data_IF_691846547568
#
_entry.id   IF_691846547568
#
_cell.length_a   1.000
_cell.length_b   1.000
_cell.length_c   1.000
_cell.angle_alpha   90.00
_cell.angle_beta   90.00
_cell.angle_gamma   90.00
#
_symmetry.space_group_name_H-M   'P 1'
#
loop_
_entity.id
_entity.type
_entity.pdbx_description
1 polymer ?
#
# COMPACT_ATOMS: atom_id res chain seq x y z
N UNK A 1 27.12 -15.05 -17.17
CA UNK A 1 26.80 -15.35 -18.48
C UNK A 1 25.74 -15.50 -18.88
N UNK A 2 24.59 -14.81 -19.34
CA UNK A 2 23.17 -14.90 -19.89
C UNK A 2 23.79 -15.53 -20.90
N UNK A 3 23.03 -16.94 -21.10
CA UNK A 3 22.46 -17.88 -21.87
C UNK A 3 21.21 -17.58 -23.14
N UNK A 4 21.45 -16.48 -23.39
CA UNK A 4 20.08 -16.33 -24.58
C UNK A 4 20.08 -16.53 -25.78
N UNK A 5 18.59 -16.51 -26.43
CA UNK A 5 18.91 -17.02 -27.46
C UNK A 5 19.71 -16.19 -28.63
N UNK A 6 19.04 -14.31 -28.10
CA UNK A 6 19.23 -13.83 -28.29
C UNK A 6 21.02 -12.84 -28.54
N UNK A 7 21.49 -13.25 -27.79
CA UNK A 7 22.86 -12.89 -27.61
C UNK A 7 23.88 -14.42 -28.37
N UNK A 8 23.29 -14.97 -29.39
CA UNK A 8 23.94 -15.82 -30.16
C UNK A 8 24.48 -14.48 -31.78
N UNK A 9 25.63 -14.78 -32.14
CA UNK A 9 25.91 -14.35 -33.28
C UNK A 9 25.14 -14.43 -34.39
N UNK A 10 24.86 -13.37 -35.28
CA UNK A 10 24.42 -13.50 -35.84
C UNK A 10 24.92 -14.98 -37.52
N UNK A 11 26.11 -14.83 -37.54
CA UNK A 11 26.65 -16.12 -38.40
C UNK A 11 25.84 -17.12 -37.67
N UNK A 12 25.88 -17.89 -36.55
CA UNK A 12 25.65 -18.86 -36.24
C UNK A 12 24.09 -19.42 -36.07
N UNK A 13 23.67 -17.96 -36.30
CA UNK A 13 21.85 -17.63 -36.50
C UNK A 13 21.38 -18.48 -37.79
N UNK A 14 22.33 -17.45 -38.90
CA UNK A 14 22.41 -17.33 -40.55
C UNK A 14 22.93 -19.33 -41.01
N UNK A 15 23.37 -19.94 -40.35
CA UNK A 15 24.52 -20.98 -40.27
C UNK A 15 22.69 -21.86 -40.14
N UNK A 16 22.24 -21.96 -39.04
CA UNK A 16 21.30 -23.00 -38.65
C UNK A 16 20.12 -22.85 -39.09
N UNK A 17 19.84 -21.49 -39.88
CA UNK A 17 18.51 -20.96 -40.52
C UNK A 17 18.88 -22.16 -42.44
N UNK A 18 20.12 -22.03 -42.42
CA UNK A 18 20.24 -22.27 -44.11
C UNK A 18 19.42 -23.52 -44.48
N UNK A 19 19.38 -24.59 -43.29
CA UNK A 19 19.14 -26.10 -43.48
C UNK A 19 17.35 -25.94 -43.43
N UNK A 20 16.70 -24.75 -43.17
CA UNK A 20 15.45 -24.86 -43.17
C UNK A 20 14.55 -23.54 -44.44
N UNK A 21 13.85 -23.81 -45.08
CA UNK A 21 13.12 -23.17 -45.93
C UNK A 21 12.49 -21.96 -45.84
N UNK A 22 12.97 -21.06 -46.02
CA UNK A 22 12.58 -19.47 -45.56
C UNK A 22 11.27 -19.03 -45.29
N UNK A 23 10.44 -19.44 -46.26
CA UNK A 23 8.94 -19.12 -46.13
C UNK A 23 8.26 -19.75 -44.74
N UNK A 24 8.83 -20.86 -44.24
CA UNK A 24 8.59 -22.00 -42.84
C UNK A 24 9.44 -21.23 -42.03
N UNK A 25 10.33 -20.52 -42.08
CA UNK A 25 10.84 -19.68 -40.81
C UNK A 25 9.99 -18.88 -40.83
N UNK A 26 9.44 -18.17 -41.68
CA UNK A 26 9.31 -16.40 -42.10
C UNK A 26 7.49 -17.23 -40.98
N UNK A 27 6.84 -18.14 -41.54
CA UNK A 27 5.28 -17.95 -41.26
C UNK A 27 5.64 -18.64 -40.28
N UNK A 28 6.36 -19.71 -39.76
CA UNK A 28 6.45 -19.79 -38.45
C UNK A 28 6.68 -18.39 -37.06
N UNK A 29 7.78 -18.04 -37.33
CA UNK A 29 8.21 -16.63 -36.51
C UNK A 29 6.59 -15.74 -36.29
N UNK A 30 6.22 -15.48 -37.60
CA UNK A 30 4.74 -14.37 -37.94
C UNK A 30 3.89 -14.92 -36.85
N UNK A 31 3.32 -16.59 -37.08
CA UNK A 31 2.78 -16.95 -36.67
C UNK A 31 2.73 -17.36 -34.83
N UNK A 32 4.04 -17.83 -34.82
CA UNK A 32 4.35 -17.72 -33.26
C UNK A 32 4.07 -16.37 -32.39
N UNK A 33 4.58 -14.73 -33.55
CA UNK A 33 4.63 -14.18 -32.93
C UNK A 33 2.90 -13.61 -32.80
N UNK A 34 1.94 -14.08 -33.75
CA UNK A 34 0.61 -13.70 -33.60
C UNK A 34 -0.08 -14.21 -32.74
N UNK A 35 0.59 -15.74 -32.67
CA UNK A 35 -0.32 -16.68 -31.27
C UNK A 35 0.04 -15.92 -29.64
N UNK A 36 1.27 -15.42 -29.93
CA UNK A 36 1.86 -14.64 -28.43
C UNK A 36 1.15 -13.24 -28.33
N UNK A 37 1.26 -12.29 -29.91
CA UNK A 37 0.20 -11.65 -29.00
C UNK A 37 -1.81 -11.76 -28.53
N UNK A 38 -2.05 -12.71 -29.22
CA UNK A 38 -3.46 -12.94 -29.19
C UNK A 38 -3.13 -13.77 -27.59
N UNK A 39 -2.51 -14.23 -27.23
CA UNK A 39 -2.50 -14.82 -25.69
C UNK A 39 -2.26 -13.13 -24.83
N UNK A 40 -1.55 -12.45 -25.10
CA UNK A 40 -0.90 -11.90 -23.89
C UNK A 40 -2.20 -10.76 -24.55
N UNK A 41 -3.40 -10.51 -25.09
CA UNK A 41 -4.28 -9.43 -25.33
C UNK A 41 -5.68 -10.99 -24.68
N UNK A 42 -5.33 -11.64 -24.91
CA UNK A 42 -6.44 -12.62 -23.95
C UNK A 42 -6.43 -12.89 -22.39
N UNK A 43 -5.04 -12.71 -21.87
CA UNK A 43 -4.62 -12.58 -20.70
C UNK A 43 -5.42 -11.59 -19.78
N UNK A 44 -6.02 -11.75 -18.71
CA UNK A 44 -6.36 -10.61 -17.68
C UNK A 44 -5.57 -10.85 -16.49
N UNK A 45 -6.26 -9.78 -16.04
CA UNK A 45 -5.31 -10.02 -14.60
C UNK A 45 -3.37 -9.62 -14.25
N UNK A 46 -2.73 -9.09 -15.01
CA UNK A 46 -1.66 -8.67 -15.07
C UNK A 46 -0.94 -7.45 -13.90
N UNK A 47 0.09 -7.95 -13.88
CA UNK A 47 0.88 -7.70 -12.68
C UNK A 47 1.75 -6.56 -13.42
N UNK A 48 2.12 -5.94 -12.66
CA UNK A 48 3.26 -4.72 -13.82
C UNK A 48 4.18 -3.81 -13.12
N UNK A 49 5.47 -3.89 -13.02
CA UNK A 49 6.26 -2.86 -12.41
C UNK A 49 6.89 -1.87 -13.37
N UNK A 50 6.42 -0.63 -13.05
CA UNK A 50 7.58 0.07 -13.54
C UNK A 50 8.49 1.27 -12.91
N UNK A 51 9.36 0.20 -13.69
CA UNK A 51 10.78 1.77 -13.30
C UNK A 51 11.46 1.99 -14.58
N UNK A 52 12.46 2.79 -13.68
CA UNK A 52 13.10 4.22 -14.40
C UNK A 52 13.15 4.30 -15.91
N UNK A 53 13.53 2.96 -16.53
CA UNK A 53 13.86 2.91 -17.68
C UNK A 53 12.98 1.98 -18.53
N UNK A 54 11.88 1.52 -18.25
CA UNK A 54 11.13 0.78 -18.68
C UNK A 54 10.09 1.90 -19.38
N UNK A 55 10.12 2.31 -20.98
CA UNK A 55 9.57 2.48 -21.84
C UNK A 55 8.22 2.20 -21.92
N UNK A 56 6.98 3.24 -22.86
CA UNK A 56 5.80 3.33 -23.09
C UNK A 56 4.95 2.15 -22.95
N UNK A 57 5.32 1.02 -23.07
CA UNK A 57 4.72 -0.79 -23.64
C UNK A 57 3.76 -1.13 -22.45
N UNK A 58 3.77 -0.27 -21.42
CA UNK A 58 2.15 -0.41 -20.20
C UNK A 58 1.25 -0.40 -21.09
N UNK A 59 1.62 0.85 -21.80
CA UNK A 59 -0.01 1.34 -22.55
C UNK A 59 -0.66 0.97 -22.83
N UNK A 60 0.01 -0.70 -23.79
CA UNK A 60 -0.98 -1.44 -24.68
C UNK A 60 -1.90 -2.21 -23.99
N UNK A 61 -1.13 -2.27 -22.83
CA UNK A 61 -2.01 -3.52 -21.81
C UNK A 61 -2.73 -2.38 -20.17
N UNK A 62 -2.54 -1.65 -20.46
CA UNK A 62 -2.85 -0.55 -19.23
C UNK A 62 -4.33 -1.04 -18.61
N UNK A 63 -5.70 -1.51 -19.52
CA UNK A 63 -6.59 -1.87 -18.99
C UNK A 63 -6.21 -3.48 -18.71
N UNK A 64 -5.49 -4.14 -18.72
CA UNK A 64 -5.13 -5.60 -18.13
C UNK A 64 -4.63 -5.57 -16.75
N UNK A 65 -4.32 -4.40 -16.15
CA UNK A 65 -3.13 -4.30 -15.06
C UNK A 65 -4.09 -4.34 -14.19
N UNK A 66 -3.97 -5.26 -12.94
CA UNK A 66 -4.77 -5.46 -11.58
C UNK A 66 -4.11 -5.05 -10.78
N UNK A 67 -2.21 -5.06 -10.95
CA UNK A 67 -1.62 -4.55 -10.04
C UNK A 67 0.13 -4.07 -10.30
N UNK A 68 -0.62 -2.77 -9.79
CA UNK A 68 0.57 -1.90 -10.39
C UNK A 68 1.98 -1.89 -9.67
N UNK A 69 2.91 -1.85 -9.29
CA UNK A 69 3.91 -1.09 -8.25
C UNK A 69 4.93 -0.55 -9.43
N UNK A 70 5.01 0.83 -8.83
CA UNK A 70 5.72 2.22 -9.40
C UNK A 70 7.20 2.20 -8.65
N UNK A 71 8.17 2.24 -9.30
CA UNK A 71 9.37 2.01 -8.54
C UNK A 71 9.99 3.54 -9.19
N UNK A 72 9.20 4.55 -9.91
CA UNK A 72 9.46 6.03 -10.15
C UNK A 72 9.10 7.07 -9.43
N UNK A 73 9.45 8.11 -9.43
CA UNK A 73 8.75 9.83 -9.57
C UNK A 73 8.39 10.29 -11.09
N UNK A 74 8.78 9.53 -11.73
CA UNK A 74 8.48 9.78 -12.72
C UNK A 74 6.66 9.97 -13.26
N UNK A 75 5.83 10.90 -14.13
CA UNK A 75 4.72 11.17 -14.04
C UNK A 75 3.68 9.75 -14.77
N UNK A 76 3.36 9.47 -14.17
CA UNK A 76 2.38 8.49 -14.76
C UNK A 76 0.90 8.68 -14.54
N UNK A 77 -0.18 8.59 -16.08
CA UNK A 77 -1.18 8.90 -15.54
C UNK A 77 -2.22 7.65 -15.42
N UNK A 78 -2.57 7.66 -14.23
CA UNK A 78 -3.52 6.35 -13.64
C UNK A 78 -4.93 6.25 -13.68
N UNK A 79 -5.44 7.11 -14.98
CA UNK A 79 -6.84 6.86 -15.50
C UNK A 79 -6.75 5.60 -16.39
N UNK A 80 -5.33 5.34 -17.48
CA UNK A 80 -4.76 4.43 -17.82
C UNK A 80 -5.36 2.94 -17.33
N UNK A 81 -5.48 2.83 -16.05
CA UNK A 81 -5.23 1.62 -14.99
C UNK A 81 -6.96 1.60 -14.87
N UNK A 82 -8.07 1.45 -15.61
CA UNK A 82 -9.00 1.67 -14.74
C UNK A 82 -9.99 0.21 -14.36
N UNK A 83 -8.79 -0.91 -14.20
CA UNK A 83 -9.16 -2.30 -13.45
C UNK A 83 -8.43 -1.92 -12.24
N UNK A 84 -7.65 -1.62 -11.94
CA UNK A 84 -6.24 -1.89 -10.87
C UNK A 84 -6.94 -1.48 -9.13
N UNK A 85 -6.69 -3.03 -9.04
CA UNK A 85 -7.12 -3.14 -7.03
C UNK A 85 -6.25 -3.38 -6.44
N UNK A 86 -4.92 -2.92 -7.26
CA UNK A 86 -3.37 -3.39 -6.43
C UNK A 86 -2.55 -2.14 -6.75
N UNK A 87 -1.94 -0.89 -5.97
CA UNK A 87 -1.31 0.06 -6.61
C UNK A 87 -0.13 0.16 -5.36
N UNK A 88 1.25 -0.05 -5.61
CA UNK A 88 2.10 -0.02 -4.21
C UNK A 88 3.11 0.98 -5.67
N UNK A 89 3.17 2.38 -4.58
CA UNK A 89 4.00 3.34 -4.88
C UNK A 89 5.54 3.40 -3.82
N UNK A 90 6.86 3.30 -4.59
CA UNK A 90 7.96 3.17 -4.23
C UNK A 90 8.46 4.73 -4.23
N UNK A 91 8.50 5.43 -2.81
CA UNK A 91 9.05 6.70 -3.56
C UNK A 91 8.12 7.71 -4.19
N UNK A 92 6.88 7.60 -3.71
CA UNK A 92 5.70 8.24 -4.58
C UNK A 92 5.78 9.95 -4.71
N UNK A 93 5.69 10.18 -5.90
CA UNK A 93 6.17 12.09 -5.79
C UNK A 93 4.23 12.60 -5.48
N UNK A 94 4.41 14.03 -4.96
CA UNK A 94 3.50 14.62 -4.89
C UNK A 94 1.86 14.62 -6.11
N UNK A 95 2.47 14.51 -7.41
CA UNK A 95 1.70 14.49 -8.76
C UNK A 95 1.36 12.67 -9.13
N UNK A 96 1.87 11.98 -8.07
CA UNK A 96 0.99 10.61 -8.24
C UNK A 96 0.15 10.57 -6.76
N UNK A 97 0.48 11.03 -5.95
CA UNK A 97 -0.46 11.09 -5.09
C UNK A 97 -1.37 11.79 -5.13
N UNK A 98 -1.89 13.05 -5.97
CA UNK A 98 -3.03 13.49 -6.24
C UNK A 98 -3.65 12.53 -7.15
N UNK A 99 -3.25 11.92 -8.02
CA UNK A 99 -4.11 11.15 -8.66
C UNK A 99 -4.63 9.66 -8.53
N UNK A 100 -4.21 9.37 -6.62
CA UNK A 100 -5.20 8.47 -6.19
C UNK A 100 -6.42 9.08 -5.71
N UNK A 101 -7.44 8.88 -6.28
CA UNK A 101 -9.00 8.97 -6.31
C UNK A 101 -9.76 8.00 -6.43
N UNK A 102 -11.08 7.75 -6.09
CA UNK A 102 -11.49 6.74 -5.73
C UNK A 102 -12.50 6.58 -7.11
N UNK A 103 -12.71 7.97 -7.29
CA UNK A 103 -13.34 8.17 -9.40
C UNK A 103 -11.84 7.23 -10.33
N UNK A 104 -10.70 7.67 -10.08
CA UNK A 104 -10.13 6.88 -11.21
C UNK A 104 -9.91 5.49 -10.82
N UNK A 105 -9.60 5.18 -9.68
CA UNK A 105 -9.16 3.42 -8.94
C UNK A 105 -10.41 3.44 -8.35
N UNK A 106 -11.68 2.99 -9.00
CA UNK A 106 -12.79 2.63 -7.88
C UNK A 106 -12.52 1.36 -7.43
N UNK A 107 -12.24 0.39 -7.63
CA UNK A 107 -11.93 -0.89 -7.65
C UNK A 107 -11.06 -1.57 -6.73
N UNK A 108 -10.16 -0.55 -6.16
CA UNK A 108 -8.64 -0.25 -5.25
C UNK A 108 -8.93 -1.17 -3.70
N UNK A 109 -8.24 -2.15 -3.90
CA UNK A 109 -8.13 -2.98 -2.56
C UNK A 109 -6.85 -3.08 -1.86
N UNK A 110 -5.92 -2.93 -2.79
CA UNK A 110 -4.89 -2.66 -2.10
C UNK A 110 -3.91 -1.31 -2.20
N UNK A 111 -3.46 -0.67 -0.95
CA UNK A 111 -2.92 0.57 -1.26
C UNK A 111 -1.58 0.55 -0.46
N UNK A 112 -0.82 0.98 -1.02
CA UNK A 112 0.72 1.22 -0.49
C UNK A 112 1.45 2.08 -0.79
N UNK A 113 1.69 3.09 -0.10
CA UNK A 113 2.61 4.68 -0.49
C UNK A 113 3.92 4.60 0.74
N UNK A 114 4.76 4.48 -0.35
CA UNK A 114 5.89 4.97 0.23
C UNK A 114 6.71 6.77 0.08
N UNK A 115 6.34 7.56 0.68
CA UNK A 115 7.10 8.22 0.57
C UNK A 115 8.32 8.87 1.49
N UNK A 116 9.27 10.00 0.96
CA UNK A 116 10.13 10.61 1.58
C UNK A 116 9.35 11.69 2.86
N UNK A 117 10.09 11.33 3.87
CA UNK A 117 10.39 11.85 5.18
C UNK A 117 9.34 13.14 4.80
N UNK A 118 9.29 14.04 3.96
CA UNK A 118 9.20 15.06 3.80
C UNK A 118 7.98 15.11 2.82
N UNK A 119 7.38 14.89 2.46
CA UNK A 119 5.99 14.34 1.38
C UNK A 119 4.73 14.06 2.26
N UNK A 120 4.15 14.83 3.11
CA UNK A 120 2.74 14.13 3.48
C UNK A 120 1.41 14.07 2.63
N UNK A 121 1.05 12.88 3.00
CA UNK A 121 -0.26 12.49 2.14
C UNK A 121 -1.24 14.10 1.75
N UNK A 122 -1.33 14.04 0.43
CA UNK A 122 -2.45 15.13 0.06
C UNK A 122 -4.08 15.24 1.51
N UNK A 123 -4.83 16.31 1.62
CA UNK A 123 -5.09 15.72 2.41
C UNK A 123 -7.19 14.95 1.86
N UNK A 124 -7.02 14.89 0.65
CA UNK A 124 -7.95 14.78 0.05
C UNK A 124 -7.87 13.12 -0.54
N UNK A 125 -6.78 12.41 -0.52
CA UNK A 125 -6.68 11.04 -0.32
C UNK A 125 -7.20 10.77 0.98
N UNK A 126 -6.60 11.40 1.69
CA UNK A 126 -6.74 11.07 3.70
C UNK A 126 -8.01 11.00 3.68
N UNK A 127 -8.81 11.91 3.24
CA UNK A 127 -10.14 12.23 3.59
C UNK A 127 -11.01 10.84 2.41
N UNK A 128 -10.78 10.56 1.64
CA UNK A 128 -11.63 9.45 0.56
C UNK A 128 -11.12 8.09 1.10
N UNK A 129 -9.58 7.83 1.88
CA UNK A 129 -9.77 6.59 2.72
C UNK A 129 -9.99 6.61 3.66
N UNK A 130 -10.43 7.40 4.66
CA UNK A 130 -10.90 7.16 5.77
C UNK A 130 -12.77 7.52 5.95
N UNK A 131 -13.37 8.43 4.40
CA UNK A 131 -14.43 8.51 4.62
C UNK A 131 -15.37 7.38 3.97
N UNK A 132 -14.83 6.12 3.50
CA UNK A 132 -14.99 5.05 2.96
C UNK A 132 -16.01 5.45 1.28
N UNK A 133 -15.05 6.63 0.54
CA UNK A 133 -15.32 6.53 -0.58
C UNK A 133 -14.22 5.49 -1.99
N UNK A 134 -13.46 4.59 -0.92
CA UNK A 134 -12.53 3.47 -1.44
C UNK A 134 -13.40 2.52 -0.59
N UNK A 135 -14.50 2.41 -1.80
CA UNK A 135 -15.59 0.87 -1.16
C UNK A 135 -14.61 -0.11 -0.89
N UNK A 136 -13.74 -0.61 -2.16
CA UNK A 136 -13.31 -1.81 -1.47
C UNK A 136 -11.67 -2.38 -0.63
N UNK A 137 -11.25 -0.94 0.06
CA UNK A 137 -10.17 -1.01 0.14
C UNK A 137 -9.59 -1.52 1.45
N UNK A 138 -9.21 -2.76 1.49
CA UNK A 138 -8.80 -3.54 2.64
C UNK A 138 -7.94 -3.57 3.18
N UNK A 139 -6.89 -2.94 2.49
CA UNK A 139 -5.43 -2.99 2.97
C UNK A 139 -5.00 -1.32 2.86
N UNK A 140 -4.43 -0.44 3.92
CA UNK A 140 -3.72 0.58 3.41
C UNK A 140 -2.39 0.57 4.27
N UNK A 141 -1.30 0.82 3.74
CA UNK A 141 0.55 1.35 4.17
C UNK A 141 0.57 2.77 3.61
N UNK A 142 0.47 3.56 4.91
CA UNK A 142 0.46 5.00 5.06
C UNK A 142 1.85 5.40 5.67
N UNK A 143 2.69 5.63 4.57
CA UNK A 143 3.73 6.22 5.02
C UNK A 143 4.02 7.32 6.12
N UNK A 144 3.22 8.62 5.92
CA UNK A 144 3.10 9.67 7.01
C UNK A 144 1.88 10.25 7.38
N UNK A 145 1.26 9.99 8.10
CA UNK A 145 0.09 10.62 8.89
C UNK A 145 0.10 11.17 10.16
N UNK A 146 -0.25 13.13 9.26
CA UNK A 146 -0.05 14.37 10.50
C UNK A 146 -1.40 15.17 10.34
N UNK A 147 -1.65 15.50 9.40
CA UNK A 147 -2.66 16.27 9.20
C UNK A 147 -4.47 15.82 9.58
N UNK A 148 -4.93 16.09 10.83
CA UNK A 148 -6.15 15.34 11.20
C UNK A 148 -6.66 16.49 11.59
N UNK A 149 -6.87 17.52 11.41
CA UNK A 149 -8.51 18.16 11.32
C UNK A 149 -9.88 17.75 10.85
N UNK A 150 -10.46 17.31 11.64
CA UNK A 150 -12.29 16.79 11.42
C UNK A 150 -12.27 15.43 11.02
N UNK A 151 -11.55 14.47 11.07
CA UNK A 151 -11.86 13.49 11.02
C UNK A 151 -13.05 12.61 12.07
N UNK A 152 -13.58 13.39 12.75
CA UNK A 152 -14.26 12.78 13.45
C UNK A 152 -16.07 12.26 12.48
N UNK A 153 -15.97 12.93 11.81
CA UNK A 153 -17.30 13.02 10.43
C UNK A 153 -16.64 12.17 9.75
N UNK A 154 -15.54 11.59 9.69
CA UNK A 154 -15.34 10.18 8.89
C UNK A 154 -15.77 9.01 9.19
N UNK A 155 -16.25 8.28 8.24
CA UNK A 155 -16.35 6.58 9.02
C UNK A 155 -15.64 5.62 7.91
N UNK A 156 -14.61 4.94 7.62
CA UNK A 156 -14.51 4.05 6.80
C UNK A 156 -14.51 2.22 7.23
N UNK A 157 -15.47 1.86 6.48
CA UNK A 157 -15.82 0.28 7.04
C UNK A 157 -15.07 -0.86 6.01
N UNK A 158 -14.50 -0.36 4.74
CA UNK A 158 -13.58 -1.17 3.91
C UNK A 158 -12.29 -1.20 4.39
N UNK A 159 -11.86 -0.60 5.19
CA UNK A 159 -10.25 -1.18 6.02
C UNK A 159 -10.46 -2.11 6.84
N UNK A 160 -9.93 -2.97 6.57
CA UNK A 160 -9.52 -3.87 7.48
C UNK A 160 -8.40 -4.03 8.14
N UNK A 161 -6.86 -3.38 7.33
CA UNK A 161 -5.60 -3.55 7.65
C UNK A 161 -5.30 -2.10 7.58
N UNK A 162 -4.39 -1.49 8.30
CA UNK A 162 -3.67 -0.30 8.36
C UNK A 162 -2.45 -0.34 8.73
N UNK A 163 -1.29 -0.06 7.97
CA UNK A 163 0.23 0.73 8.58
C UNK A 163 -0.13 2.55 8.18
N UNK A 164 0.73 2.56 9.40
CA UNK A 164 0.42 4.29 9.67
C UNK A 164 1.95 4.62 9.70
N UNK A 165 2.73 5.76 9.84
CA UNK A 165 3.77 6.38 10.60
C UNK A 165 3.34 7.71 10.75
N UNK A 166 3.53 8.04 12.13
CA UNK A 166 2.77 9.15 12.68
C UNK A 166 3.51 10.06 13.62
N UNK A 167 3.18 11.31 13.75
CA UNK A 167 4.13 11.94 14.53
C UNK A 167 3.30 12.83 15.97
N UNK A 168 2.00 12.68 16.00
CA UNK A 168 0.96 13.19 16.77
C UNK A 168 0.30 11.62 17.21
N UNK A 169 0.19 11.41 18.63
CA UNK A 169 0.00 10.38 19.77
C UNK A 169 -1.39 10.13 19.30
N UNK A 170 -2.38 11.46 19.13
CA UNK A 170 -3.92 11.57 18.89
C UNK A 170 -4.15 11.00 17.72
N UNK A 171 -3.77 10.77 17.01
CA UNK A 171 -4.06 10.03 15.45
C UNK A 171 -4.14 8.54 15.57
N UNK A 172 -4.06 7.84 16.62
CA UNK A 172 -3.74 6.52 17.01
C UNK A 172 -5.40 6.35 17.29
N UNK A 173 -5.99 6.53 18.64
CA UNK A 173 -7.17 6.87 18.75
C UNK A 173 -8.68 7.24 17.92
N UNK A 174 -8.21 8.60 16.98
CA UNK A 174 -8.50 8.91 16.05
C UNK A 174 -8.66 7.66 15.00
N UNK A 175 -7.86 6.95 14.47
CA UNK A 175 -7.90 5.85 13.22
C UNK A 175 -8.66 5.15 13.97
N UNK A 176 -8.90 4.14 14.89
CA UNK A 176 -9.46 3.82 15.74
C UNK A 176 -10.83 4.10 15.82
N UNK A 177 -10.96 4.99 15.67
CA UNK A 177 -12.54 5.82 15.59
C UNK A 177 -13.64 6.06 14.69
N UNK A 178 -12.28 6.12 13.83
CA UNK A 178 -12.51 6.37 11.89
C UNK A 178 -12.85 4.61 11.74
N UNK A 179 -12.03 4.14 11.64
CA UNK A 179 -12.14 2.60 11.05
C UNK A 179 -12.85 1.73 11.96
N UNK A 180 -13.80 1.13 12.11
CA UNK A 180 -14.68 0.31 13.15
C UNK A 180 -14.22 -0.78 12.47
N UNK A 181 -14.06 -1.34 11.45
CA UNK A 181 -13.92 -2.74 11.50
C UNK A 181 -12.15 -3.19 10.70
N UNK A 182 -11.56 -2.10 11.17
CA UNK A 182 -10.27 -2.79 11.33
C UNK A 182 -9.88 -3.49 12.04
N UNK A 183 -9.04 -4.95 11.61
CA UNK A 183 -8.69 -5.95 12.07
C UNK A 183 -7.22 -6.24 12.73
N UNK A 184 -6.21 -5.27 11.91
CA UNK A 184 -4.84 -5.52 12.06
C UNK A 184 -4.36 -3.57 11.69
N UNK A 185 -4.15 -3.28 12.88
CA UNK A 185 -3.55 -1.49 13.04
C UNK A 185 -2.00 -2.00 13.25
N UNK A 186 -1.32 -1.40 12.38
CA UNK A 186 0.25 -1.56 12.97
C UNK A 186 0.94 0.49 12.63
N UNK A 187 1.42 0.59 13.63
CA UNK A 187 2.03 2.31 13.90
C UNK A 187 3.62 2.29 14.54
N UNK A 188 4.16 2.83 13.27
CA UNK A 188 5.36 3.50 13.86
C UNK A 188 5.21 4.66 14.27
N UNK A 189 5.70 5.41 15.54
CA UNK A 189 5.45 6.06 16.08
C UNK A 189 6.92 7.16 15.95
N UNK A 190 7.35 8.09 15.74
CA UNK A 190 8.65 9.05 15.80
C UNK A 190 8.32 10.34 16.28
N UNK A 191 6.99 10.81 16.86
CA UNK A 191 6.75 12.26 17.26
C UNK A 191 7.08 12.89 18.55
N UNK A 192 6.30 13.75 19.13
CA UNK A 192 6.36 14.30 20.44
C UNK A 192 5.01 13.55 20.78
N UNK A 193 5.38 13.17 22.17
CA UNK A 193 4.25 12.36 22.96
C UNK A 193 3.10 13.82 23.32
N UNK A 194 2.02 13.82 22.80
CA UNK A 194 1.24 14.82 22.89
C UNK A 194 -0.16 14.14 24.32
N UNK A 195 -0.89 14.77 24.65
CA UNK A 195 -1.62 14.58 25.62
C UNK A 195 -3.10 14.02 25.03
N UNK A 196 -3.18 13.00 25.62
CA UNK A 196 -4.50 11.65 24.91
C UNK A 196 -5.19 12.08 25.73
N UNK A 197 -6.78 12.49 25.25
CA UNK A 197 -8.14 11.89 25.91
C UNK A 197 -8.22 10.51 25.87
N UNK A 198 -8.80 10.09 27.31
CA UNK A 198 -9.50 8.48 27.53
C UNK A 198 -10.68 8.21 26.72
N UNK A 199 -11.40 7.22 25.97
CA UNK A 199 -12.41 6.95 25.41
C UNK A 199 -13.63 7.37 26.37
N UNK A 200 -14.78 8.42 25.93
CA UNK A 200 -15.61 8.94 26.43
C UNK A 200 -16.96 7.70 27.16
N UNK A 201 -17.12 6.12 26.70
CA UNK A 201 -17.22 5.22 27.14
C UNK A 201 -16.84 4.62 26.75
N UNK A 202 -17.14 3.19 27.28
CA UNK A 202 -16.46 1.64 27.33
C UNK A 202 -16.71 1.25 25.33
N UNK A 203 -15.34 1.37 24.64
CA UNK A 203 -14.96 1.27 23.54
C UNK A 203 -14.84 -0.08 22.62
N UNK A 204 -15.74 -0.62 22.20
CA UNK A 204 -15.87 -2.07 21.72
C UNK A 204 -14.89 -2.14 20.64
N UNK A 205 -13.70 -2.16 20.10
CA UNK A 205 -13.72 -2.18 18.78
C UNK A 205 -13.20 -3.49 18.55
N UNK A 206 -13.42 -4.12 17.01
CA UNK A 206 -12.98 -5.08 16.30
C UNK A 206 -11.58 -5.47 16.06
N UNK A 207 -10.57 -5.32 16.67
CA UNK A 207 -9.43 -4.87 16.89
C UNK A 207 -8.67 -6.03 16.81
N UNK A 208 -8.41 -6.65 15.99
CA UNK A 208 -7.92 -8.28 16.73
C UNK A 208 -5.89 -8.37 16.75
N UNK A 209 -5.45 -7.27 15.75
CA UNK A 209 -3.68 -7.46 15.97
C UNK A 209 -3.64 -6.01 16.17
N UNK A 210 -2.28 -6.06 17.44
CA UNK A 210 -2.33 -4.26 17.09
C UNK A 210 -0.72 -4.08 17.86
N UNK A 211 -0.28 -3.82 17.12
CA UNK A 211 1.25 -3.53 16.45
C UNK A 211 1.89 -2.02 16.72
N UNK A 212 2.98 -1.77 18.08
CA UNK A 212 3.12 -0.42 18.00
C UNK A 212 4.66 -0.36 18.35
N UNK A 213 5.09 0.34 17.07
CA UNK A 213 7.06 0.28 17.01
C UNK A 213 6.91 2.03 17.72
N UNK A 214 7.62 2.32 18.54
CA UNK A 214 8.18 4.00 18.77
C UNK A 214 9.89 3.52 19.39
N UNK A 215 10.36 3.67 18.31
CA UNK A 215 12.28 3.47 18.19
C UNK A 215 12.68 4.55 18.72
N UNK A 216 12.30 5.26 18.96
CA UNK A 216 12.96 6.99 19.45
C UNK A 216 12.12 6.97 21.25
N UNK A 217 11.49 6.21 21.80
CA UNK A 217 11.13 6.04 22.92
C UNK A 217 10.46 7.21 23.39
N UNK A 218 9.34 7.79 22.41
CA UNK A 218 8.74 9.25 22.71
C UNK A 218 7.56 8.74 23.42
N UNK A 219 6.49 7.94 23.41
CA UNK A 219 5.29 7.53 24.08
C UNK A 219 5.38 7.46 25.56
N UNK A 220 5.25 8.78 26.32
CA UNK A 220 4.36 7.84 27.80
C UNK A 220 3.76 6.59 28.07
N UNK A 221 3.70 6.13 28.92
CA UNK A 221 2.99 4.64 30.05
C UNK A 221 1.47 5.73 29.93
N UNK A 222 1.33 6.51 29.94
CA UNK A 222 0.29 6.98 30.42
C UNK A 222 -0.69 7.02 28.69
N UNK A 223 -0.06 7.67 28.08
CA UNK A 223 -0.20 7.89 26.30
C UNK A 223 -0.66 5.92 26.26
N UNK A 224 -0.01 5.35 26.52
CA UNK A 224 0.12 4.19 25.79
C UNK A 224 -1.38 3.29 26.65
N UNK A 225 -1.66 3.51 27.67
CA UNK A 225 -2.32 3.04 28.94
C UNK A 225 -3.81 3.83 27.93
N UNK A 226 -4.07 4.65 27.66
CA UNK A 226 -5.02 5.38 27.07
C UNK A 226 -5.98 4.90 25.74
N UNK A 227 -4.30 4.27 25.15
CA UNK A 227 -4.58 3.78 23.96
C UNK A 227 -5.45 2.48 24.08
N UNK A 228 -5.11 1.66 25.18
CA UNK A 228 -5.76 0.28 25.95
C UNK A 228 -6.58 0.50 25.36
N UNK A 229 -7.30 1.33 26.48
CA UNK A 229 -8.57 1.71 26.67
C UNK A 229 -9.97 1.41 24.86
N UNK A 230 -9.07 1.93 23.91
CA UNK A 230 -9.32 1.27 22.64
C UNK A 230 -9.75 0.36 21.67
N UNK A 231 -8.86 -0.54 22.37
CA UNK A 231 -8.73 -1.78 21.62
C UNK A 231 -8.69 -3.05 22.71
N UNK A 232 -9.69 -3.24 23.91
CA UNK A 232 -9.46 -3.96 24.75
C UNK A 232 -9.62 -5.74 24.42
N UNK A 233 -10.42 -5.71 23.05
CA UNK A 233 -10.30 -7.60 22.63
C UNK A 233 -9.09 -7.87 21.46
N UNK A 234 -8.14 -7.03 21.80
CA UNK A 234 -6.82 -7.71 20.91
C UNK A 234 -6.43 -8.95 21.18
N UNK A 235 -6.27 -9.37 20.51
CA UNK A 235 -5.93 -10.94 20.40
C UNK A 235 -4.07 -11.01 20.53
N UNK A 236 -3.60 -10.21 19.32
CA UNK A 236 -2.20 -10.17 19.06
C UNK A 236 -1.71 -8.78 19.73
N UNK A 237 -1.03 -8.56 20.57
CA UNK A 237 -0.37 -7.35 20.52
C UNK A 237 1.12 -7.69 20.67
N UNK A 238 1.92 -6.40 19.54
CA UNK A 238 3.41 -6.48 19.21
C UNK A 238 3.70 -5.17 19.94
N UNK A 239 4.43 -5.15 20.92
CA UNK A 239 5.13 -3.76 21.35
C UNK A 239 6.32 -4.00 21.41
N UNK A 240 7.25 -2.53 20.75
CA UNK A 240 8.40 -2.56 20.73
C UNK A 240 8.50 -0.74 21.09
N UNK A 241 8.91 -0.72 22.40
CA UNK A 241 8.65 0.36 23.07
C UNK A 241 10.10 0.60 24.20
N UNK A 242 10.49 1.79 24.79
CA UNK A 242 10.89 1.46 25.93
C UNK A 242 9.72 2.17 27.09
N UNK A 243 10.03 1.64 28.49
CA UNK A 243 9.10 1.99 29.54
C UNK A 243 9.78 1.96 30.72
N UNK A 244 9.97 3.13 31.49
CA UNK A 244 10.26 3.30 32.71
C UNK A 244 9.75 2.89 33.90
N UNK A 245 8.28 2.10 33.60
CA UNK A 245 7.34 1.36 34.29
C UNK A 245 8.15 -0.21 34.62
N UNK A 246 7.65 -1.04 35.62
CA UNK A 246 7.71 -2.05 35.90
C UNK A 246 6.99 -3.15 35.24
N UNK A 247 7.10 -3.98 34.25
CA UNK A 247 6.57 -4.92 33.65
C UNK A 247 5.23 -5.53 33.75
N UNK A 248 5.31 -5.59 35.34
CA UNK A 248 4.21 -6.24 35.76
C UNK A 248 2.99 -5.01 35.85
N UNK A 249 3.26 -3.87 35.76
CA UNK A 249 2.32 -2.89 35.97
C UNK A 249 1.94 -2.16 34.36
N UNK A 250 2.61 -2.73 33.58
CA UNK A 250 2.13 -2.67 31.99
C UNK A 250 1.31 -4.03 31.46
N UNK A 251 1.77 -5.17 32.41
CA UNK A 251 0.53 -6.23 32.16
C UNK A 251 -0.73 -6.03 32.98
N UNK A 252 -0.75 -5.57 33.74
CA UNK A 252 -2.40 -5.71 34.70
C UNK A 252 -2.72 -4.36 33.60
N UNK A 253 -2.13 -3.32 33.15
CA UNK A 253 -2.61 -2.53 32.62
C UNK A 253 -3.51 -2.91 31.04
N UNK A 254 -2.68 -4.17 30.38
CA UNK A 254 -2.93 -4.71 29.38
C UNK A 254 -4.83 -5.43 29.42
N UNK A 255 -4.10 -6.37 30.78
CA UNK A 255 -5.70 -7.30 31.38
C UNK A 255 -7.09 -6.65 31.44
N UNK A 256 -6.58 -5.24 32.39
CA UNK A 256 -7.84 -4.46 32.80
C UNK A 256 -8.50 -3.83 31.91
#
# INVERSE_FOLDING_TARGET
>A
MSSRLESLPNELLIDVFKYFDISNLYHSFWGLNQRFNNLLHSMKNFSFIIEKNNSLSFKIFAHQIIRLKIQTSQSIDFSQFSNLNSLELCRASQNQLEQIRSNIMPNLVYLTISTPFHISLPLELIQEIFSNDFRFLHYAHLSRLDIFENFSKFQSFSLHTLYITCTDSNIIPLVLQTCPNLVSFHVTFFGQNRHILPPSSSYNHSLEEFFLHDPYHKLSFDTIHIIFLFIPNVKYLCLQFLCDVPFINLIENILN
#
